data_IF_845281268388
#
_entry.id   IF_845281268388
#
_cell.length_a   1.000
_cell.length_b   1.000
_cell.length_c   1.000
_cell.angle_alpha   90.00
_cell.angle_beta   90.00
_cell.angle_gamma   90.00
#
_symmetry.space_group_name_H-M   'P 1'
#
loop_
_entity.id
_entity.type
_entity.pdbx_description
1 polymer ?
#
# COMPACT_ATOMS: atom_id res chain seq x y z
N UNK A 1 -22.30 -29.92 -5.91
CA UNK A 1 -21.16 -28.88 -6.53
C UNK A 1 -20.05 -29.99 -5.84
N UNK A 2 -18.87 -30.14 -6.47
CA UNK A 2 -17.93 -30.67 -6.00
C UNK A 2 -16.86 -29.47 -5.88
N UNK A 3 -16.25 -29.15 -4.12
CA UNK A 3 -15.33 -28.25 -4.00
C UNK A 3 -14.02 -28.48 -4.68
N UNK A 4 -13.72 -27.12 -5.59
CA UNK A 4 -12.16 -26.81 -5.81
C UNK A 4 -11.38 -27.31 -4.91
N UNK A 5 -10.35 -27.85 -5.09
CA UNK A 5 -8.91 -27.92 -4.39
C UNK A 5 -7.74 -27.04 -4.98
N UNK A 6 -7.46 -26.19 -4.54
CA UNK A 6 -5.99 -25.63 -4.78
C UNK A 6 -4.82 -26.77 -5.33
N UNK A 7 -3.80 -26.45 -5.74
CA UNK A 7 -2.79 -27.13 -6.21
C UNK A 7 -1.68 -27.73 -4.74
N UNK A 8 -2.40 -27.30 -3.82
CA UNK A 8 -1.81 -27.98 -2.56
C UNK A 8 -3.33 -29.20 -1.20
N UNK A 9 -4.11 -29.07 -2.01
CA UNK A 9 -5.20 -30.51 -1.76
C UNK A 9 -6.06 -29.29 -0.56
N UNK A 10 -6.14 -27.87 -0.23
CA UNK A 10 -6.46 -27.30 0.31
C UNK A 10 -8.07 -26.77 -0.08
N UNK A 11 -9.43 -27.06 0.57
CA UNK A 11 -10.69 -26.51 0.29
C UNK A 11 -10.53 -24.91 -0.30
N UNK A 12 -10.49 -24.37 -1.16
CA UNK A 12 -11.05 -22.91 -1.39
C UNK A 12 -12.23 -22.42 -0.98
N UNK A 13 -12.70 -21.31 -0.11
CA UNK A 13 -13.79 -20.59 -0.13
C UNK A 13 -14.42 -20.20 -1.18
N UNK A 14 -15.46 -20.82 -1.67
CA UNK A 14 -16.09 -19.90 -2.45
C UNK A 14 -17.05 -19.02 -1.71
N UNK A 15 -16.51 -18.94 -0.62
CA UNK A 15 -17.69 -17.46 0.30
C UNK A 15 -16.77 -16.04 0.30
N UNK A 16 -17.34 -14.89 -0.12
CA UNK A 16 -16.88 -13.83 0.36
C UNK A 16 -16.88 -13.75 1.25
N UNK A 17 -15.66 -13.49 2.50
CA UNK A 17 -15.41 -13.36 3.62
C UNK A 17 -14.92 -11.77 3.61
N UNK A 18 -14.80 -11.50 5.40
CA UNK A 18 -14.64 -10.31 5.67
C UNK A 18 -13.02 -9.67 5.29
N UNK A 19 -12.10 -10.92 5.18
CA UNK A 19 -10.90 -10.80 4.80
C UNK A 19 -10.72 -10.67 3.36
N UNK A 20 -11.68 -10.76 2.75
CA UNK A 20 -11.84 -10.33 0.97
C UNK A 20 -11.76 -9.15 0.77
N UNK A 21 -12.98 -8.51 1.62
CA UNK A 21 -13.66 -6.87 1.66
C UNK A 21 -12.40 -6.22 2.44
N UNK A 22 -11.47 -6.35 3.44
CA UNK A 22 -10.56 -5.54 4.16
C UNK A 22 -9.30 -5.74 2.99
N UNK A 23 -9.35 -6.61 2.35
CA UNK A 23 -8.05 -6.43 1.14
C UNK A 23 -8.58 -5.34 -0.26
N UNK A 24 -9.55 -5.81 -0.30
CA UNK A 24 -9.91 -4.88 -1.30
C UNK A 24 -10.17 -3.69 -1.29
N UNK A 25 -10.51 -3.21 0.07
CA UNK A 25 -10.63 -1.49 0.75
C UNK A 25 -9.11 -1.68 0.86
N UNK A 26 -7.99 -1.72 1.24
CA UNK A 26 -6.36 -1.76 0.76
C UNK A 26 -6.25 -1.37 -0.64
N UNK A 27 -7.09 -1.65 -1.67
CA UNK A 27 -6.55 -2.13 -3.21
C UNK A 27 -7.21 -0.65 -3.61
N UNK A 28 -8.46 0.03 -3.04
CA UNK A 28 -9.11 1.20 -3.05
C UNK A 28 -8.37 2.21 -2.62
N UNK A 29 -7.72 1.66 -1.48
CA UNK A 29 -6.97 3.28 -0.58
C UNK A 29 -5.38 3.39 -1.72
N UNK A 30 -5.36 1.99 -2.08
CA UNK A 30 -3.90 2.48 -2.97
C UNK A 30 -4.31 3.56 -4.15
N UNK A 31 -5.35 2.85 -5.17
CA UNK A 31 -5.49 3.80 -6.13
C UNK A 31 -6.19 5.30 -6.01
N UNK A 32 -6.60 5.55 -4.65
CA UNK A 32 -6.98 7.19 -4.62
C UNK A 32 -5.58 7.47 -4.41
N UNK A 33 -5.20 6.93 -3.75
CA UNK A 33 -3.31 7.61 -3.43
C UNK A 33 -2.84 7.93 -4.59
N UNK A 34 -2.98 6.87 -6.28
CA UNK A 34 -3.00 7.58 -7.27
C UNK A 34 -3.36 8.51 -8.09
N UNK A 35 -4.85 8.32 -7.46
CA UNK A 35 -5.77 9.42 -8.35
C UNK A 35 -5.24 10.73 -7.35
N UNK A 36 -4.14 10.86 -6.19
CA UNK A 36 -4.08 12.13 -5.74
C UNK A 36 -2.68 12.68 -6.28
N UNK A 37 -1.92 11.49 -5.98
CA UNK A 37 -0.91 12.04 -7.38
C UNK A 37 -1.25 12.59 -8.98
N UNK A 38 -2.38 11.54 -9.05
CA UNK A 38 -2.41 12.02 -10.58
C UNK A 38 -2.84 13.74 -10.92
N UNK A 39 -3.49 13.74 -9.66
CA UNK A 39 -4.30 15.53 -9.38
C UNK A 39 -3.46 16.47 -9.27
N UNK A 40 -2.44 15.69 -8.46
CA UNK A 40 -1.26 16.84 -8.05
C UNK A 40 -0.20 17.30 -9.05
N UNK A 41 -0.14 16.39 -9.91
CA UNK A 41 0.76 16.44 -10.69
C UNK A 41 0.59 16.95 -12.37
N UNK A 42 -1.12 17.05 -12.26
CA UNK A 42 -1.46 17.73 -13.07
C UNK A 42 -1.72 19.03 -13.03
N UNK A 43 -2.04 19.26 -11.62
CA UNK A 43 -1.99 21.03 -11.77
C UNK A 43 -0.54 21.21 -11.24
N UNK A 44 -0.25 20.69 -11.29
CA UNK A 44 1.68 20.98 -11.39
C UNK A 44 2.51 21.15 -12.73
N UNK A 45 2.13 20.33 -13.30
CA UNK A 45 2.77 20.31 -14.80
C UNK A 45 1.75 20.10 -15.77
N UNK A 46 0.56 20.21 -15.68
CA UNK A 46 -0.47 20.36 -16.83
C UNK A 46 -1.20 19.16 -17.08
N UNK A 47 -1.56 19.07 -18.36
CA UNK A 47 -2.43 17.77 -18.93
C UNK A 47 -1.82 17.00 -19.99
N UNK A 48 -0.18 17.08 -19.47
CA UNK A 48 0.65 15.81 -20.06
C UNK A 48 0.44 14.81 -19.30
N UNK A 49 0.68 15.14 -17.48
CA UNK A 49 0.30 14.51 -17.03
C UNK A 49 -1.02 13.09 -16.96
N UNK A 50 -1.98 13.68 -17.58
CA UNK A 50 -2.94 13.01 -18.16
C UNK A 50 -2.60 11.59 -18.99
N UNK A 51 -2.10 12.07 -19.59
CA UNK A 51 -1.38 11.30 -21.22
C UNK A 51 -0.81 10.25 -20.70
N UNK A 52 0.37 10.75 -19.61
CA UNK A 52 1.73 9.57 -19.30
C UNK A 52 0.35 8.42 -18.28
N UNK A 53 -0.51 8.85 -17.48
CA UNK A 53 -1.07 8.25 -16.78
C UNK A 53 -2.33 7.07 -17.61
N UNK A 54 -3.05 7.97 -18.74
CA UNK A 54 -4.07 6.88 -19.65
C UNK A 54 -2.72 5.60 -20.25
N UNK A 55 -1.93 6.40 -20.92
CA UNK A 55 -0.85 5.02 -21.63
C UNK A 55 -0.14 4.21 -20.76
N UNK A 56 -0.23 4.46 -18.76
CA UNK A 56 0.08 3.60 -18.20
C UNK A 56 -1.41 2.11 -17.64
N UNK A 57 -2.33 3.13 -17.89
CA UNK A 57 -3.72 2.55 -17.92
C UNK A 57 -3.64 1.59 -19.08
N UNK A 58 -3.65 2.09 -20.11
CA UNK A 58 -4.21 1.21 -21.57
C UNK A 58 -2.60 -0.36 -21.44
N UNK A 59 -1.90 -0.42 -20.42
CA UNK A 59 -0.63 -0.86 -20.54
C UNK A 59 -1.03 -1.99 -19.42
N UNK A 60 -1.63 -1.67 -18.18
CA UNK A 60 -1.43 -2.03 -17.00
C UNK A 60 -2.83 -2.19 -15.93
N UNK A 61 -3.82 -1.84 -17.32
CA UNK A 61 -5.61 -1.75 -16.69
C UNK A 61 -5.64 -0.52 -15.82
N UNK A 62 -7.03 -0.31 -15.89
CA UNK A 62 -7.38 1.07 -15.55
C UNK A 62 -7.72 0.53 -14.11
N UNK A 63 -7.94 1.58 -12.96
CA UNK A 63 -8.32 1.44 -11.64
C UNK A 63 -9.88 0.90 -11.43
N UNK A 64 -10.11 0.43 -10.74
CA UNK A 64 -11.28 -0.21 -9.91
C UNK A 64 -12.32 1.24 -10.08
N UNK A 65 -12.93 1.69 -10.91
CA UNK A 65 -13.93 2.57 -10.82
C UNK A 65 -15.27 2.25 -11.08
N UNK A 66 -15.65 1.70 -9.64
CA UNK A 66 -17.22 1.39 -9.70
C UNK A 66 -17.88 1.87 -8.40
N UNK A 67 -19.33 1.94 -8.54
CA UNK A 67 -20.17 2.30 -7.32
C UNK A 67 -20.81 0.55 -6.75
N UNK A 68 -20.63 -0.14 -7.90
CA UNK A 68 -21.03 -1.68 -7.52
C UNK A 68 -20.46 -1.96 -6.26
N UNK A 69 -21.01 -2.72 -5.67
CA UNK A 69 -20.39 -3.84 -4.37
C UNK A 69 -19.54 -5.16 -4.85
N UNK A 70 -18.56 -5.42 -4.39
CA UNK A 70 -17.69 -5.91 -4.81
C UNK A 70 -18.05 -7.96 -5.15
N UNK A 71 -19.06 -8.00 -4.68
CA UNK A 71 -20.01 -9.37 -5.09
C UNK A 71 -20.46 -9.03 -6.45
N UNK A 72 -20.29 -8.27 -6.69
CA UNK A 72 -20.64 -8.27 -8.15
C UNK A 72 -19.62 -8.02 -9.08
N UNK A 73 -18.53 -7.36 -9.03
CA UNK A 73 -17.41 -7.15 -9.75
C UNK A 73 -16.12 -8.24 -9.61
N UNK A 74 -16.31 -9.14 -8.59
CA UNK A 74 -15.38 -10.07 -7.97
C UNK A 74 -15.68 -11.18 -9.06
N UNK A 75 -14.62 -12.17 -9.57
CA UNK A 75 -14.71 -13.51 -9.82
C UNK A 75 -14.35 -13.90 -8.44
N UNK A 76 -16.18 -14.94 -8.45
CA UNK A 76 -16.69 -15.69 -6.88
C UNK A 76 -15.68 -16.72 -7.56
N UNK A 77 -15.49 -17.54 -8.48
CA UNK A 77 -15.24 -18.84 -8.92
C UNK A 77 -13.08 -18.79 -8.47
N UNK A 78 -12.91 -17.83 -8.13
CA UNK A 78 -11.12 -17.78 -8.01
C UNK A 78 -10.92 -16.03 -7.30
N UNK A 79 -11.59 -15.64 -6.20
CA UNK A 79 -11.34 -14.74 -4.90
C UNK A 79 -9.99 -14.43 -5.19
N UNK A 80 -9.22 -15.34 -4.53
CA UNK A 80 -7.99 -15.02 -4.46
C UNK A 80 -7.23 -14.57 -5.66
N UNK A 81 -7.47 -15.28 -6.78
CA UNK A 81 -6.86 -15.08 -7.81
C UNK A 81 -7.42 -13.79 -7.94
N UNK A 82 -8.14 -13.28 -8.56
CA UNK A 82 -9.06 -11.78 -8.48
C UNK A 82 -8.44 -10.65 -7.73
N UNK A 83 -8.06 -10.89 -6.38
CA UNK A 83 -7.63 -9.91 -5.77
C UNK A 83 -6.12 -9.71 -5.66
N UNK A 84 -5.35 -10.67 -6.45
CA UNK A 84 -3.83 -10.56 -6.41
C UNK A 84 -3.83 -9.94 -7.39
N UNK A 85 -4.69 -10.21 -8.58
CA UNK A 85 -4.46 -9.67 -10.06
C UNK A 85 -4.62 -7.99 -10.04
N UNK A 86 -5.91 -7.87 -8.85
CA UNK A 86 -5.41 -6.58 -8.78
C UNK A 86 -4.46 -5.38 -7.80
N UNK A 87 -4.28 -6.26 -6.95
CA UNK A 87 -3.14 -5.77 -6.15
C UNK A 87 -1.68 -5.89 -7.17
N UNK A 88 -1.26 -6.62 -8.15
CA UNK A 88 -0.40 -6.84 -8.93
C UNK A 88 -0.74 -5.29 -10.22
N UNK A 89 -1.89 -5.37 -10.80
CA UNK A 89 -2.08 -4.22 -11.48
C UNK A 89 -2.15 -2.78 -10.73
N UNK A 90 -2.61 -2.78 -9.66
CA UNK A 90 -2.55 -1.50 -8.70
C UNK A 90 -0.95 -0.79 -8.66
N UNK A 91 0.01 -2.09 -8.24
CA UNK A 91 1.31 -1.79 -7.53
C UNK A 91 2.16 -1.35 -9.15
N UNK A 92 1.93 -2.32 -10.07
CA UNK A 92 2.77 -2.07 -11.43
C UNK A 92 2.59 -0.72 -11.75
N UNK A 93 1.07 -0.58 -11.94
CA UNK A 93 0.83 0.71 -12.73
C UNK A 93 1.14 1.78 -12.21
N UNK A 94 0.76 2.13 -10.59
CA UNK A 94 1.51 3.28 -9.97
C UNK A 94 3.19 3.66 -10.07
N UNK A 95 3.91 2.31 -9.99
CA UNK A 95 5.13 2.38 -9.91
C UNK A 95 5.63 2.81 -11.32
N UNK A 96 4.77 2.37 -12.49
CA UNK A 96 5.50 3.07 -14.14
C UNK A 96 4.89 4.49 -13.85
N UNK A 97 3.79 4.86 -13.72
CA UNK A 97 3.67 5.82 -13.52
C UNK A 97 4.47 6.69 -13.09
N UNK A 98 4.76 7.28 -11.57
CA UNK A 98 5.90 7.25 -10.85
C UNK A 98 7.28 7.64 -11.32
N UNK A 99 7.49 6.12 -12.20
CA UNK A 99 8.76 6.58 -12.88
C UNK A 99 8.99 7.07 -13.45
N UNK A 100 7.77 7.28 -14.73
CA UNK A 100 7.98 8.16 -15.78
C UNK A 100 7.95 9.56 -15.33
N UNK A 101 7.01 10.04 -14.57
CA UNK A 101 7.16 11.49 -13.84
C UNK A 101 8.55 11.92 -12.80
N UNK A 102 9.30 10.65 -12.08
CA UNK A 102 10.71 10.94 -11.61
C UNK A 102 11.53 11.22 -12.69
N UNK A 103 11.56 9.91 -13.62
CA UNK A 103 12.60 10.65 -15.24
C UNK A 103 12.49 11.61 -15.75
N UNK A 104 11.34 12.14 -15.87
CA UNK A 104 11.09 13.65 -16.76
C UNK A 104 11.10 14.70 -15.78
N UNK A 105 10.69 14.85 -14.43
CA UNK A 105 10.72 15.94 -13.65
C UNK A 105 11.57 16.34 -12.59
N UNK A 106 12.33 14.93 -12.04
CA UNK A 106 13.66 14.76 -11.48
C UNK A 106 13.22 14.84 -9.44
N UNK A 107 13.95 15.03 -8.63
CA UNK A 107 13.65 15.33 -7.62
C UNK A 107 12.34 16.78 -6.94
N UNK A 108 12.25 17.29 -7.54
CA UNK A 108 10.88 18.30 -7.73
C UNK A 108 9.71 17.47 -7.34
N UNK A 109 9.68 16.71 -8.58
CA UNK A 109 8.69 15.42 -8.59
C UNK A 109 8.42 14.55 -7.44
N UNK A 110 9.56 14.19 -6.89
CA UNK A 110 9.88 13.03 -5.83
C UNK A 110 9.30 13.60 -4.43
N UNK A 111 9.90 14.91 -4.28
CA UNK A 111 8.91 15.99 -3.39
C UNK A 111 7.92 15.68 -3.44
N UNK A 112 6.88 16.11 -4.33
CA UNK A 112 5.31 16.43 -4.55
C UNK A 112 5.01 14.88 -4.32
N UNK A 113 5.76 13.75 -4.92
CA UNK A 113 5.20 12.17 -4.05
C UNK A 113 4.99 12.28 -2.52
N UNK A 114 6.75 12.33 -1.79
CA UNK A 114 6.42 12.44 -0.85
C UNK A 114 5.47 13.01 0.34
N UNK A 115 4.96 14.56 -0.56
CA UNK A 115 4.00 15.35 0.18
C UNK A 115 2.58 14.89 0.00
N UNK A 116 2.30 14.06 -0.77
CA UNK A 116 0.96 13.64 -1.13
C UNK A 116 1.00 11.80 -0.75
N UNK A 117 1.97 10.83 -0.31
CA UNK A 117 2.14 9.85 0.52
C UNK A 117 1.67 10.16 1.99
N UNK A 118 2.72 11.22 2.61
CA UNK A 118 2.42 12.08 3.85
C UNK A 118 0.54 12.41 4.31
N UNK A 119 0.33 13.34 3.25
CA UNK A 119 -0.97 13.92 2.83
C UNK A 119 -1.81 12.73 3.29
N UNK A 120 -2.18 11.73 2.88
CA UNK A 120 -2.67 10.15 3.16
C UNK A 120 -2.38 9.60 4.42
N UNK A 121 -0.91 9.69 4.51
CA UNK A 121 -1.01 9.00 6.19
C UNK A 121 -1.41 9.73 7.35
N UNK A 122 -1.30 11.10 7.29
CA UNK A 122 -1.23 11.74 7.83
C UNK A 122 -3.26 11.53 8.19
N UNK A 123 -3.79 12.00 7.29
CA UNK A 123 -5.27 11.94 6.99
C UNK A 123 -6.15 10.81 7.35
N UNK A 124 -5.78 9.26 7.21
CA UNK A 124 -5.75 8.48 8.11
C UNK A 124 -5.36 8.14 9.33
N UNK A 125 -4.38 8.68 10.08
CA UNK A 125 -3.82 8.40 10.95
C UNK A 125 -4.95 9.43 11.85
N UNK A 126 -4.80 10.48 11.68
CA UNK A 126 -6.19 11.35 12.53
C UNK A 126 -7.55 10.77 12.78
N UNK A 127 -7.92 10.23 11.62
CA UNK A 127 -9.08 9.17 11.71
C UNK A 127 -9.02 7.91 12.74
N UNK A 128 -8.29 7.50 12.59
CA UNK A 128 -7.45 6.50 13.71
C UNK A 128 -7.45 7.04 14.93
N UNK A 129 -6.92 8.37 15.58
CA UNK A 129 -6.51 8.92 16.20
C UNK A 129 -8.40 9.76 17.10
N UNK A 130 -9.16 10.19 15.96
CA UNK A 130 -10.38 10.37 16.63
C UNK A 130 -11.31 9.10 17.13
N UNK A 131 -10.93 7.86 15.79
CA UNK A 131 -12.72 7.09 16.35
C UNK A 131 -11.76 5.53 17.34
N UNK A 132 -10.62 5.36 17.41
CA UNK A 132 -10.00 4.38 18.02
C UNK A 132 -8.68 4.52 19.36
N UNK A 133 -8.17 5.95 18.68
CA UNK A 133 -7.33 6.31 19.93
C UNK A 133 -5.90 5.66 20.39
N UNK A 134 -5.20 4.72 19.39
CA UNK A 134 -4.38 3.64 20.31
C UNK A 134 -3.18 4.53 20.77
N UNK A 135 -3.11 3.58 22.14
CA UNK A 135 -2.08 3.91 23.06
C UNK A 135 -0.93 3.15 23.65
N UNK A 136 -0.64 1.91 22.14
CA UNK A 136 0.61 1.47 22.40
C UNK A 136 0.98 1.24 20.65
N UNK A 137 2.19 0.98 20.63
CA UNK A 137 2.92 0.85 19.27
C UNK A 137 2.12 -0.55 18.48
N UNK A 138 1.93 -1.51 19.53
CA UNK A 138 0.97 -2.84 19.04
C UNK A 138 -0.26 -2.38 18.67
N UNK A 139 -1.32 -1.52 18.85
CA UNK A 139 -2.65 -1.01 18.66
C UNK A 139 -2.30 -0.53 17.47
N UNK A 140 -1.08 0.64 17.36
CA UNK A 140 -0.71 1.88 16.18
C UNK A 140 -0.49 0.59 14.91
N UNK A 141 0.85 -0.57 15.04
CA UNK A 141 1.00 -1.70 13.72
C UNK A 141 -0.46 -1.71 13.51
N UNK A 142 -1.56 -2.31 14.59
CA UNK A 142 -2.44 -3.57 13.92
C UNK A 142 -3.59 -2.19 13.07
N UNK A 143 -3.21 -1.30 13.67
CA UNK A 143 -4.54 0.26 12.72
C UNK A 143 -3.67 0.30 11.70
N UNK A 144 -2.67 0.53 11.17
CA UNK A 144 -1.90 0.64 10.20
C UNK A 144 -2.47 -0.23 9.23
N UNK A 145 -2.27 -1.52 9.91
CA UNK A 145 -2.39 -2.41 9.00
C UNK A 145 -3.84 -2.83 8.26
N UNK A 146 -4.57 -2.05 8.60
CA UNK A 146 -6.22 -2.18 7.31
C UNK A 146 -5.70 -1.43 6.98
N UNK A 147 -4.78 -0.08 6.62
CA UNK A 147 -5.07 0.89 5.29
C UNK A 147 -3.73 0.89 4.13
N UNK A 148 -2.60 0.45 4.93
CA UNK A 148 -1.17 0.16 4.14
C UNK A 148 -1.49 -1.12 3.21
N UNK A 149 -1.50 -1.43 1.87
CA UNK A 149 -1.26 -2.55 0.83
C UNK A 149 0.27 -2.93 1.45
N UNK A 150 -0.03 -4.60 1.46
CA UNK A 150 1.38 -5.24 1.90
C UNK A 150 0.81 -6.56 1.75
N UNK A 151 0.33 -6.77 0.32
CA UNK A 151 0.17 -8.33 -0.29
C UNK A 151 -1.27 -9.13 0.66
N UNK A 152 -1.17 -10.05 0.74
CA UNK A 152 -2.07 -10.92 1.17
C UNK A 152 -1.75 -11.46 2.52
N UNK A 153 -2.77 -11.50 3.59
CA UNK A 153 -2.19 -12.12 4.51
C UNK A 153 -1.39 -13.69 4.56
N UNK A 154 -1.59 -14.53 3.63
CA UNK A 154 -0.93 -15.63 3.55
C UNK A 154 0.09 -15.51 3.34
N UNK A 155 0.57 -14.06 2.72
CA UNK A 155 1.92 -13.67 2.18
C UNK A 155 2.82 -13.88 3.64
N UNK A 156 2.41 -13.38 4.90
CA UNK A 156 3.31 -13.71 5.78
C UNK A 156 4.59 -12.90 5.90
N UNK A 157 4.52 -11.39 5.32
CA UNK A 157 5.63 -10.37 4.73
C UNK A 157 6.39 -9.92 6.09
N UNK A 158 5.72 -10.10 7.46
CA UNK A 158 6.12 -8.84 8.09
C UNK A 158 6.14 -10.35 9.96
N UNK A 159 7.55 -10.37 10.22
CA UNK A 159 8.22 -10.73 11.65
C UNK A 159 8.37 -9.73 12.81
N UNK A 160 7.36 -10.15 13.93
CA UNK A 160 7.86 -9.14 14.94
C UNK A 160 8.96 -9.41 15.72
N UNK A 161 10.32 -8.91 16.15
CA UNK A 161 11.40 -8.98 16.72
C UNK A 161 11.18 -8.82 17.93
N UNK A 162 10.83 -7.84 18.60
CA UNK A 162 10.63 -6.95 19.85
C UNK A 162 9.46 -6.43 19.85
N UNK A 163 8.42 -6.32 20.85
CA UNK A 163 7.48 -6.10 21.35
C UNK A 163 7.04 -6.14 22.92
N UNK A 164 7.42 -4.44 23.18
CA UNK A 164 7.59 -4.36 24.63
C UNK A 164 6.42 -3.21 24.99
N UNK A 165 6.49 -2.56 25.98
CA UNK A 165 5.61 -1.25 26.51
C UNK A 165 6.64 -0.20 25.99
N UNK A 166 5.96 0.86 25.14
CA UNK A 166 6.83 1.48 24.45
C UNK A 166 7.55 1.50 22.95
N UNK A 167 7.66 0.28 22.68
CA UNK A 167 8.31 -0.15 21.57
C UNK A 167 7.92 -1.31 21.19
N UNK A 168 8.35 -1.36 19.65
CA UNK A 168 7.60 -2.37 18.61
C UNK A 168 8.97 -2.22 17.53
N UNK A 169 9.41 -3.49 17.00
CA UNK A 169 10.12 -3.89 16.02
C UNK A 169 9.47 -4.83 15.15
N UNK A 170 9.52 -4.91 14.06
CA UNK A 170 9.47 -6.02 12.94
C UNK A 170 10.46 -5.59 12.00
N UNK A 171 10.64 -7.21 11.12
CA UNK A 171 11.11 -7.57 9.98
C UNK A 171 10.42 -7.19 8.58
N UNK A 172 10.20 -6.98 7.50
CA UNK A 172 10.14 -7.41 6.49
C UNK A 172 10.92 -8.37 5.63
N UNK A 173 10.07 -9.24 6.08
CA UNK A 173 11.42 -10.93 5.52
C UNK A 173 10.60 -11.29 3.90
N UNK A 174 9.87 -10.45 3.52
CA UNK A 174 10.17 -10.94 1.72
C UNK A 174 9.05 -9.65 1.37
N UNK A 175 10.06 -8.35 0.62
CA UNK A 175 9.26 -7.40 0.48
C UNK A 175 8.80 -7.72 -1.37
N UNK A 176 7.12 -7.80 -1.24
CA UNK A 176 6.58 -7.90 -2.53
C UNK A 176 6.35 -6.77 -3.24
N UNK A 177 6.89 -5.86 -2.87
CA UNK A 177 6.60 -4.44 -3.66
C UNK A 177 7.90 -4.41 -4.95
N UNK A 178 9.13 -4.97 -4.55
CA UNK A 178 10.51 -5.04 -5.15
C UNK A 178 10.43 -5.70 -6.45
N UNK A 179 9.72 -6.35 -6.60
CA UNK A 179 9.36 -6.72 -7.69
C UNK A 179 8.82 -5.96 -8.89
N UNK A 180 7.64 -5.21 -8.71
CA UNK A 180 7.02 -4.51 -8.94
C UNK A 180 7.44 -3.19 -9.84
N UNK A 181 8.77 -2.57 -8.97
CA UNK A 181 9.22 -1.18 -9.33
C UNK A 181 10.67 -2.18 -10.32
N UNK A 182 11.75 -2.86 -9.94
CA UNK A 182 12.24 -3.24 -10.60
C UNK A 182 11.68 -3.70 -12.01
N UNK A 183 10.84 -4.37 -12.37
CA UNK A 183 9.93 -4.53 -13.48
C UNK A 183 9.83 -3.59 -14.68
N UNK A 184 9.76 -2.28 -13.79
CA UNK A 184 9.85 -0.97 -14.45
C UNK A 184 10.77 0.08 -14.40
N UNK A 185 11.91 -0.30 -13.58
CA UNK A 185 13.10 0.29 -14.04
C UNK A 185 13.04 1.54 -13.38
N UNK A 186 12.16 1.18 -12.44
CA UNK A 186 12.28 2.39 -11.22
C UNK A 186 13.70 2.12 -9.81
N UNK A 187 13.51 3.28 -9.19
CA UNK A 187 14.29 3.53 -8.20
C UNK A 187 13.79 2.69 -6.86
N UNK A 188 14.54 1.45 -6.58
CA UNK A 188 13.47 0.71 -4.82
C UNK A 188 13.89 1.77 -3.56
N UNK A 189 14.73 2.32 -3.60
CA UNK A 189 15.11 3.34 -2.66
C UNK A 189 14.25 5.13 -2.53
N UNK A 190 13.78 5.04 -3.57
CA UNK A 190 12.70 6.64 -3.82
C UNK A 190 11.43 5.40 -2.82
N UNK A 191 11.08 4.40 -3.33
CA UNK A 191 10.01 3.73 -3.28
C UNK A 191 9.78 3.08 -1.92
N UNK A 192 10.66 3.16 -0.84
CA UNK A 192 10.93 3.06 0.32
C UNK A 192 10.77 3.79 0.97
N UNK A 193 11.44 5.15 0.53
CA UNK A 193 10.91 6.87 0.97
C UNK A 193 9.34 6.91 1.22
N UNK A 194 9.03 6.67 0.27
CA UNK A 194 7.66 7.08 0.02
C UNK A 194 6.62 6.19 1.21
N UNK A 195 7.16 4.79 0.80
CA UNK A 195 6.33 3.89 2.06
C UNK A 195 6.55 4.59 3.44
N UNK A 196 7.94 5.17 4.11
CA UNK A 196 8.27 5.43 5.11
C UNK A 196 7.70 6.53 5.49
N UNK A 197 7.49 7.75 4.54
CA UNK A 197 6.71 9.15 4.64
C UNK A 197 5.31 8.72 5.00
N UNK A 198 4.83 7.81 4.08
CA UNK A 198 3.53 7.46 4.57
C UNK A 198 3.22 7.14 5.92
N UNK A 199 4.03 6.10 6.36
CA UNK A 199 3.95 5.56 7.44
C UNK A 199 4.18 6.70 8.83
N UNK A 200 5.19 7.37 8.53
CA UNK A 200 5.50 7.88 9.88
C UNK A 200 4.30 8.92 9.80
N UNK A 201 4.02 9.35 8.87
CA UNK A 201 2.60 10.76 8.99
C UNK A 201 1.45 9.82 9.96
N UNK A 202 1.32 8.52 9.59
CA UNK A 202 0.38 7.97 9.62
C UNK A 202 0.67 7.90 11.35
N UNK A 203 1.50 7.06 11.83
CA UNK A 203 1.79 6.71 13.66
C UNK A 203 2.06 8.08 14.08
N UNK A 204 2.61 9.49 13.30
CA UNK A 204 2.78 10.98 14.33
C UNK A 204 1.20 11.00 14.55
N UNK A 205 0.33 10.78 13.39
CA UNK A 205 -1.55 11.59 13.84
C UNK A 205 -2.08 10.88 14.15
N UNK A 206 -1.76 9.26 14.31
CA UNK A 206 -2.65 8.16 14.95
C UNK A 206 -2.41 8.47 16.63
N UNK A 207 -1.31 8.77 16.87
CA UNK A 207 -0.65 8.89 18.48
C UNK A 207 0.65 9.86 18.61
N UNK A 208 0.48 11.18 18.70
CA UNK A 208 1.86 11.89 18.61
C UNK A 208 2.88 11.68 19.94
N UNK A 209 2.79 10.47 20.63
CA UNK A 209 3.52 10.18 21.99
C UNK A 209 4.14 8.97 20.89
N UNK A 210 4.35 9.12 19.85
CA UNK A 210 4.62 7.88 19.26
C UNK A 210 5.65 8.07 17.80
N UNK A 211 7.22 7.90 17.38
CA UNK A 211 7.45 7.62 16.04
C UNK A 211 8.02 6.85 14.93
N UNK A 212 8.00 6.38 14.17
CA UNK A 212 8.40 5.73 13.26
C UNK A 212 9.52 5.74 12.70
N UNK A 213 9.99 4.92 12.87
CA UNK A 213 11.79 4.44 12.11
C UNK A 213 11.94 3.62 10.99
N UNK A 214 12.88 3.69 10.18
CA UNK A 214 12.78 2.39 9.09
C UNK A 214 14.16 2.52 8.77
N UNK A 215 14.50 1.11 9.01
CA UNK A 215 16.31 0.76 8.27
C UNK A 215 16.53 0.44 7.48
N UNK A 216 16.61 0.50 6.45
CA UNK A 216 16.95 -0.55 5.60
C UNK A 216 18.78 -0.79 5.20
N UNK A 217 18.86 -1.93 5.52
CA UNK A 217 20.17 -2.46 5.19
C UNK A 217 20.20 -2.97 3.93
N UNK A 218 21.74 -4.21 3.38
CA UNK A 218 21.85 -4.83 2.33
C UNK A 218 20.72 -6.17 2.77
N UNK A 219 20.79 -6.43 4.14
CA UNK A 219 19.77 -7.76 4.59
C UNK A 219 18.99 -8.01 5.14
N UNK A 220 18.25 -6.51 4.98
CA UNK A 220 17.04 -6.17 6.10
C UNK A 220 16.29 -5.43 6.41
N UNK A 221 15.07 -5.00 5.81
CA UNK A 221 14.14 -3.69 6.41
C UNK A 221 13.55 -4.07 7.53
N UNK A 222 14.22 -3.32 8.04
CA UNK A 222 13.52 -2.98 9.89
C UNK A 222 12.54 -1.67 10.41
N UNK A 223 11.26 -2.16 10.55
CA UNK A 223 10.74 -1.16 11.05
C UNK A 223 10.58 -0.94 12.43
N UNK A 224 10.33 0.15 13.17
CA UNK A 224 9.82 0.83 14.74
C UNK A 224 8.52 1.74 14.80
N UNK A 225 8.31 1.48 15.66
CA UNK A 225 7.28 1.93 16.63
C UNK A 225 7.64 2.54 18.10
N UNK A 226 7.95 3.61 18.38
CA UNK A 226 8.86 4.11 19.60
C UNK A 226 8.29 5.34 20.10
N UNK A 227 8.23 5.10 21.55
CA UNK A 227 7.79 6.77 22.49
C UNK A 227 8.81 7.68 22.18
N UNK A 228 8.57 8.83 21.39
CA UNK A 228 9.05 9.92 21.31
C UNK A 228 9.74 10.39 22.57
#
# INVERSE_FOLDING_TARGET
MKPQLNARGIKVSAFLGPIHYWLYNKIILFEELESYLLDTYTKKYGNIIEKMFIKHCDKYDYPIITDEPLEKIIDLDNIHGWLQKKISIAEIRQAAFLNEIFITYGDEAIGIALDVYSSQGKDIGKKIHDNENPSSPQELLKAMNNYILDGMPCDHVNKIITSEEGYLEWNTVSCLHIGYWQSVGADDKIFYELRKHWIAAFVENANPEYKYEFIKTQDSLSHKIILG
#
